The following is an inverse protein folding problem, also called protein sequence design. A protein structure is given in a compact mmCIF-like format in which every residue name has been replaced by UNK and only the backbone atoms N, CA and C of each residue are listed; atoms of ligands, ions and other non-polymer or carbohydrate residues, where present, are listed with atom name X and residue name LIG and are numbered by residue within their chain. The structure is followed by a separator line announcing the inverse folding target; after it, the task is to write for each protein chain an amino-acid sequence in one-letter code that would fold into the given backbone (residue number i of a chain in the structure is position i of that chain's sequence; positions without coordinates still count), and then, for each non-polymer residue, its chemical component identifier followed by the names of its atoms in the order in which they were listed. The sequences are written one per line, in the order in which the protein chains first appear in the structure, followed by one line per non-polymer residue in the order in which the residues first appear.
data_IF_036897584295
#
_entry.id   IF_036897584295
#
_cell.length_a   1.000
_cell.length_b   1.000
_cell.length_c   1.000
_cell.angle_alpha   90.00
_cell.angle_beta   90.00
_cell.angle_gamma   90.00
#
_symmetry.space_group_name_H-M   'P 1'
#
loop_
_entity.id
_entity.type
_entity.pdbx_description
1 polymer ?
#
# COMPACT_ATOMS: atom_id res chain seq x y z
N UNK A 1 -36.78 -6.05 11.34
CA UNK A 1 -36.17 -6.10 9.66
C UNK A 1 -35.00 -6.05 10.21
N UNK A 2 -34.31 -7.38 9.91
CA UNK A 2 -33.05 -7.65 9.41
C UNK A 2 -32.15 -8.78 8.21
N UNK A 3 -32.16 -7.32 8.10
CA UNK A 3 -31.29 -8.00 6.62
C UNK A 3 -30.15 -8.32 6.73
N UNK A 4 -30.40 -9.68 6.58
CA UNK A 4 -28.87 -10.96 6.37
C UNK A 4 -28.14 -10.22 5.31
N UNK A 5 -26.59 -9.84 5.01
CA UNK A 5 -25.97 -9.38 4.04
C UNK A 5 -26.22 -10.98 3.07
N UNK A 6 -26.19 -10.47 1.92
CA UNK A 6 -26.67 -11.67 1.13
C UNK A 6 -25.57 -11.90 0.14
N UNK A 7 -25.32 -13.09 0.05
CA UNK A 7 -24.16 -13.35 -1.02
C UNK A 7 -23.45 -12.34 -1.58
N UNK A 8 -24.47 -11.85 -2.80
CA UNK A 8 -23.70 -10.52 -3.36
C UNK A 8 -23.65 -9.39 -2.73
N UNK A 9 -23.75 -9.11 -1.51
CA UNK A 9 -23.21 -7.92 -0.86
C UNK A 9 -22.10 -7.80 0.24
N UNK A 10 -22.22 -9.69 -0.07
CA UNK A 10 -20.85 -10.46 0.67
C UNK A 10 -19.71 -9.63 -0.02
N UNK A 11 -19.67 -10.17 -1.60
CA UNK A 11 -18.72 -10.08 -2.83
C UNK A 11 -18.53 -8.55 -2.80
N UNK A 12 -19.62 -7.98 -3.29
CA UNK A 12 -19.55 -6.41 -3.52
C UNK A 12 -18.37 -5.90 -2.25
N UNK A 13 -18.59 -6.08 -0.94
CA UNK A 13 -18.44 -5.47 0.53
C UNK A 13 -16.49 -5.98 -0.16
N UNK A 14 -16.09 -7.41 0.03
CA UNK A 14 -14.73 -7.69 -0.28
C UNK A 14 -13.91 -7.15 -1.34
N UNK A 15 -14.81 -7.01 -2.48
CA UNK A 15 -14.06 -6.24 -3.84
C UNK A 15 -14.05 -4.59 -3.32
N UNK A 16 -15.00 -3.82 -2.79
CA UNK A 16 -14.24 -2.34 -2.08
C UNK A 16 -13.53 -2.49 -1.43
N UNK A 17 -13.36 -3.35 0.01
CA UNK A 17 -12.76 -3.31 0.67
C UNK A 17 -11.05 -3.65 0.29
N UNK A 18 -11.19 -4.68 -0.87
CA UNK A 18 -9.63 -4.59 -1.35
C UNK A 18 -9.41 -3.08 -2.48
N UNK A 19 -10.12 -3.03 -2.83
CA UNK A 19 -10.02 -1.28 -3.66
C UNK A 19 -9.49 -0.43 -2.58
N UNK A 20 -10.13 -0.18 -1.42
CA UNK A 20 -9.46 0.61 -0.48
C UNK A 20 -8.48 0.63 0.23
N UNK A 21 -8.08 -0.42 0.83
CA UNK A 21 -6.50 -1.56 1.39
C UNK A 21 -5.68 -1.34 0.16
N UNK A 22 -6.25 -1.34 -1.30
CA UNK A 22 -5.01 -1.01 -2.22
C UNK A 22 -4.56 0.73 -2.18
N UNK A 23 -5.63 1.23 -2.46
CA UNK A 23 -5.43 2.69 -2.22
C UNK A 23 -4.62 3.35 -1.11
N UNK A 24 -5.03 2.65 0.10
CA UNK A 24 -4.05 2.94 1.11
C UNK A 24 -2.86 2.75 1.17
N UNK A 25 -2.38 1.40 0.25
CA UNK A 25 -0.67 1.18 0.17
C UNK A 25 -0.35 2.17 -0.90
N UNK A 26 -0.98 2.33 -1.46
CA UNK A 26 -0.49 3.94 -2.96
C UNK A 26 -0.40 4.78 -2.29
N UNK A 27 -1.03 5.18 -1.21
CA UNK A 27 -1.17 6.59 -0.97
C UNK A 27 -0.02 6.32 0.47
N UNK A 28 0.32 5.49 0.83
CA UNK A 28 1.37 5.56 1.88
C UNK A 28 2.91 5.30 1.40
N UNK A 29 2.64 4.76 0.08
CA UNK A 29 3.83 4.70 -0.70
C UNK A 29 3.95 5.95 -1.39
N UNK A 30 3.33 6.37 -1.85
CA UNK A 30 3.40 8.04 -2.17
C UNK A 30 4.27 9.14 -1.19
N UNK A 31 3.53 8.97 -0.30
CA UNK A 31 3.84 9.77 1.36
C UNK A 31 5.14 9.67 1.44
N UNK A 32 5.87 8.16 1.77
CA UNK A 32 6.89 7.70 2.64
C UNK A 32 8.24 7.83 1.16
N UNK A 33 7.70 7.52 -0.14
CA UNK A 33 8.93 7.74 -0.98
C UNK A 33 9.14 9.22 -1.50
N UNK A 34 8.16 9.66 -1.53
CA UNK A 34 8.54 11.32 -1.97
C UNK A 34 9.12 11.95 -0.86
N UNK A 35 8.82 11.65 0.13
CA UNK A 35 9.80 12.52 0.86
C UNK A 35 10.86 11.52 1.49
N UNK A 36 11.58 10.09 1.16
CA UNK A 36 12.78 9.99 0.36
C UNK A 36 13.61 10.27 -0.74
N UNK A 37 13.03 10.33 -1.65
CA UNK A 37 13.39 10.34 -3.12
C UNK A 37 13.30 11.49 -3.67
N UNK A 38 12.39 12.64 -3.46
CA UNK A 38 12.12 13.43 -3.78
C UNK A 38 13.01 14.94 -3.17
N UNK A 39 13.96 15.69 -3.50
CA UNK A 39 14.50 16.34 -2.71
C UNK A 39 14.17 17.82 -3.03
N UNK A 40 13.69 17.83 -5.00
CA UNK A 40 13.67 19.31 -5.46
C UNK A 40 12.07 18.89 -6.41
N UNK A 41 11.25 19.02 -5.87
CA UNK A 41 10.16 19.34 -6.20
C UNK A 41 10.06 20.12 -7.83
N UNK A 42 9.78 19.69 -9.05
CA UNK A 42 9.64 19.82 -10.16
C UNK A 42 8.55 19.12 -11.01
N UNK A 43 8.42 19.54 -12.39
CA UNK A 43 7.01 19.47 -13.04
C UNK A 43 7.36 17.37 -13.89
N UNK A 44 8.69 17.27 -13.50
CA UNK A 44 8.65 15.91 -13.91
C UNK A 44 10.17 15.04 -12.72
N UNK A 45 10.13 13.99 -12.84
CA UNK A 45 10.89 13.36 -12.06
C UNK A 45 12.23 12.95 -13.13
N UNK A 46 13.21 13.23 -12.39
CA UNK A 46 14.61 13.14 -12.84
C UNK A 46 14.83 11.21 -12.85
N UNK A 47 16.46 11.17 -13.92
CA UNK A 47 16.67 9.28 -13.72
C UNK A 47 16.70 9.12 -12.72
N UNK A 48 16.92 9.47 -11.11
CA UNK A 48 17.80 9.52 -10.16
C UNK A 48 16.35 9.00 -9.13
N UNK A 49 15.70 9.86 -9.44
CA UNK A 49 14.42 10.18 -8.60
C UNK A 49 13.25 8.85 -9.11
N UNK A 50 13.20 8.73 -10.32
CA UNK A 50 12.23 7.25 -10.86
C UNK A 50 13.19 6.27 -10.37
N UNK A 51 14.34 6.15 -10.48
CA UNK A 51 15.23 4.71 -10.08
C UNK A 51 14.79 4.39 -8.43
N UNK A 52 15.19 6.03 -7.19
CA UNK A 52 14.80 5.81 -6.19
C UNK A 52 13.42 5.82 -6.18
N UNK A 53 12.55 5.94 -6.69
CA UNK A 53 10.95 5.70 -6.73
C UNK A 53 10.45 4.30 -6.66
N UNK A 54 11.02 3.57 -7.69
CA UNK A 54 10.90 1.92 -8.08
C UNK A 54 11.59 1.17 -7.01
N UNK A 55 12.76 1.32 -6.40
CA UNK A 55 13.58 1.11 -5.62
C UNK A 55 12.64 1.21 -4.19
N UNK A 56 12.26 2.33 -3.60
CA UNK A 56 11.80 2.41 -2.55
C UNK A 56 10.05 2.11 -2.31
N UNK A 57 9.00 1.86 -3.38
CA UNK A 57 8.44 0.53 -3.26
C UNK A 57 8.30 -0.48 -2.90
N UNK A 58 9.28 -0.49 -3.52
CA UNK A 58 9.81 -2.45 -3.33
C UNK A 58 10.61 -2.72 -2.33
N UNK A 59 11.10 -1.95 -1.66
CA UNK A 59 11.67 -2.11 -0.22
C UNK A 59 10.45 -2.19 0.88
N UNK A 60 9.71 -1.37 0.60
CA UNK A 60 8.50 -0.78 1.75
C UNK A 60 7.68 -1.97 1.48
N UNK A 61 7.57 -2.37 0.43
CA UNK A 61 6.60 -3.69 0.77
C UNK A 61 6.92 -4.89 1.04
N UNK A 62 8.80 -5.19 0.71
CA UNK A 62 9.52 -6.14 0.80
C UNK A 62 10.05 -6.28 2.66
N UNK A 63 9.94 -5.30 3.24
CA UNK A 63 9.95 -4.87 4.90
C UNK A 63 8.29 -4.98 5.43
N UNK A 64 7.53 -4.36 4.74
CA UNK A 64 5.91 -4.57 5.40
C UNK A 64 5.62 -6.48 5.63
N UNK A 65 6.03 -7.15 4.69
CA UNK A 65 6.38 -8.58 4.30
C UNK A 65 6.79 -9.11 5.31
N UNK A 66 8.48 -9.04 5.75
CA UNK A 66 8.57 -9.41 6.56
C UNK A 66 8.33 -8.88 8.19
N UNK A 67 7.87 -7.30 8.72
CA UNK A 67 7.12 -7.33 9.85
C UNK A 67 6.12 -7.72 10.01
N UNK A 68 4.66 -8.61 8.89
CA UNK A 68 4.20 -9.05 9.12
C UNK A 68 4.49 -10.24 9.34
N UNK A 69 5.01 -11.36 8.96
CA UNK A 69 5.64 -12.49 9.09
C UNK A 69 6.12 -12.35 10.79
N UNK A 70 6.81 -11.30 11.06
CA UNK A 70 7.61 -11.45 12.44
C UNK A 70 5.88 -11.62 13.38
N UNK A 71 5.08 -10.34 13.66
CA UNK A 71 4.13 -10.39 13.94
C UNK A 71 3.42 -11.53 14.20
N UNK A 72 3.22 -12.22 12.87
CA UNK A 72 2.87 -12.99 12.76
C UNK A 72 3.22 -14.55 13.77
N UNK A 73 4.54 -14.35 13.88
CA UNK A 73 5.10 -15.47 14.65
C UNK A 73 5.08 -14.56 15.70
N UNK A 74 5.21 -13.66 16.37
CA UNK A 74 5.07 -13.40 17.65
C UNK A 74 3.20 -13.86 18.21
N UNK A 75 2.11 -13.57 17.80
CA UNK A 75 1.16 -14.14 18.50
C UNK A 75 0.30 -15.42 17.92
N UNK A 76 1.65 -16.41 18.33
CA UNK A 76 1.75 -18.34 17.98
C UNK A 76 2.11 -18.54 19.57
#
# INVERSE_FOLDING_TARGET
MSQGVTPEMQNFLEEEKRKAMFNEVVSKLADVCFDKCVTRPADSLDRYESACLSNCALRYLETGQVIMQRIGRMNQ
#
